data_IF_772742381941
#
_entry.id   IF_772742381941
#
_cell.length_a   1.000
_cell.length_b   1.000
_cell.length_c   1.000
_cell.angle_alpha   90.00
_cell.angle_beta   90.00
_cell.angle_gamma   90.00
#
_symmetry.space_group_name_H-M   'P 1'
#
loop_
_entity.id
_entity.type
_entity.pdbx_description
1 polymer ?
#
# COMPACT_ATOMS: atom_id res chain seq x y z
N UNK A 1 -3.85 5.65 14.77
CA UNK A 1 -2.50 5.21 14.94
C UNK A 1 -2.22 4.24 13.46
N UNK A 2 -0.92 4.43 13.31
CA UNK A 2 -0.42 3.60 11.80
C UNK A 2 0.41 2.75 12.23
N UNK A 3 0.74 1.74 12.29
CA UNK A 3 2.26 1.02 12.06
C UNK A 3 2.83 0.35 10.80
N UNK A 4 3.97 0.37 10.51
CA UNK A 4 4.25 0.06 9.31
C UNK A 4 6.01 -0.60 9.70
N UNK A 5 5.73 -1.87 8.86
CA UNK A 5 6.94 -2.98 9.10
C UNK A 5 7.04 -3.01 7.82
N UNK A 6 8.36 -3.93 7.73
CA UNK A 6 8.85 -4.73 6.38
C UNK A 6 9.06 -5.73 6.98
N UNK A 7 8.75 -6.64 6.01
CA UNK A 7 8.87 -7.95 6.39
C UNK A 7 9.51 -8.81 4.87
N UNK A 8 10.95 -9.30 5.20
CA UNK A 8 11.40 -9.92 3.75
C UNK A 8 11.70 -11.22 3.88
N UNK A 9 11.60 -11.91 2.83
CA UNK A 9 11.75 -13.46 2.30
C UNK A 9 12.51 -13.61 1.29
N UNK A 10 12.73 -14.79 0.88
CA UNK A 10 13.77 -14.65 -0.41
C UNK A 10 13.47 -14.33 -1.56
N UNK A 11 12.15 -14.81 -1.84
CA UNK A 11 11.17 -14.13 -2.97
C UNK A 11 10.58 -13.04 -2.91
N UNK A 12 10.36 -12.24 -1.86
CA UNK A 12 9.61 -10.71 -1.84
C UNK A 12 9.61 -10.15 -1.00
N UNK A 13 9.52 -8.90 -0.63
CA UNK A 13 9.41 -8.10 -0.07
C UNK A 13 7.72 -7.37 0.60
N UNK A 14 7.41 -7.30 1.55
CA UNK A 14 6.09 -6.85 2.07
C UNK A 14 6.33 -5.50 3.11
N UNK A 15 5.21 -4.63 2.24
CA UNK A 15 5.49 -4.27 3.64
C UNK A 15 3.92 -3.80 4.14
N UNK A 16 3.76 -4.33 5.13
CA UNK A 16 3.02 -4.05 6.01
C UNK A 16 1.85 -3.20 6.62
N UNK A 17 1.08 -2.63 6.47
CA UNK A 17 0.34 -1.58 7.21
C UNK A 17 -0.70 -1.93 8.03
N UNK A 18 -0.66 -1.75 9.24
CA UNK A 18 -1.67 -2.07 10.46
C UNK A 18 -2.31 -1.41 10.96
N UNK A 19 -3.40 -0.60 11.44
CA UNK A 19 -4.44 0.21 11.98
C UNK A 19 -4.91 1.35 10.93
N UNK A 20 -4.37 2.08 10.94
CA UNK A 20 -5.82 3.87 10.40
C UNK A 20 -4.64 3.82 9.72
N UNK A 21 -4.72 3.68 8.31
CA UNK A 21 -4.13 4.87 6.87
C UNK A 21 -4.90 5.91 7.05
N UNK A 22 -4.27 6.99 7.33
CA UNK A 22 -4.85 7.96 7.03
C UNK A 22 -3.83 9.55 6.88
N UNK A 23 -3.83 10.90 6.85
CA UNK A 23 -3.27 11.86 6.49
C UNK A 23 -1.96 12.24 6.82
N UNK A 24 -2.19 12.11 8.37
CA UNK A 24 -0.61 11.80 9.58
C UNK A 24 0.40 10.76 8.82
N UNK A 25 0.22 9.84 8.38
CA UNK A 25 0.59 8.66 8.10
C UNK A 25 0.89 8.57 6.62
N UNK A 26 0.51 9.55 5.70
CA UNK A 26 0.59 9.16 4.07
C UNK A 26 2.43 9.15 3.91
N UNK A 27 2.42 10.46 4.24
CA UNK A 27 3.82 10.30 4.07
C UNK A 27 4.90 9.55 4.78
N UNK A 28 5.08 9.09 5.66
CA UNK A 28 5.98 7.93 6.28
C UNK A 28 5.36 6.54 5.60
N UNK A 29 4.39 6.09 4.98
CA UNK A 29 4.28 5.39 4.06
C UNK A 29 4.95 5.35 2.57
N UNK A 30 5.02 6.67 1.64
CA UNK A 30 5.18 6.86 0.74
C UNK A 30 6.74 6.43 1.13
N UNK A 31 7.22 7.36 1.85
CA UNK A 31 8.70 7.03 2.10
C UNK A 31 9.03 5.32 2.42
N UNK A 32 8.29 4.38 3.26
CA UNK A 32 8.32 3.11 3.83
C UNK A 32 8.06 2.36 2.22
N UNK A 33 7.78 3.03 1.71
CA UNK A 33 7.38 1.81 0.06
C UNK A 33 8.76 2.56 -0.93
N UNK A 34 9.10 3.39 -1.08
CA UNK A 34 10.39 4.17 -1.41
C UNK A 34 11.68 3.43 -1.11
N UNK A 35 11.77 3.61 0.15
CA UNK A 35 12.72 2.33 1.13
C UNK A 35 12.84 1.27 0.98
N UNK A 36 11.77 0.80 0.46
CA UNK A 36 11.84 -0.90 1.06
C UNK A 36 12.01 -1.17 -0.73
N UNK A 37 11.45 -0.46 -1.81
CA UNK A 37 11.43 -0.34 -3.48
C UNK A 37 12.94 -0.76 -3.36
N UNK A 38 14.05 0.19 -2.55
CA UNK A 38 15.85 0.05 -2.79
C UNK A 38 15.56 -1.32 -2.35
N UNK A 39 17.10 -1.22 -3.40
CA UNK A 39 17.97 -2.30 -3.45
C UNK A 39 16.82 -3.90 -3.49
N UNK A 40 16.08 -3.84 -4.10
CA UNK A 40 15.07 -5.38 -4.11
C UNK A 40 16.11 -6.45 -4.74
N UNK A 41 16.47 -6.34 -5.54
CA UNK A 41 17.65 -7.52 -5.85
C UNK A 41 16.70 -8.51 -6.84
N UNK A 42 15.92 -8.26 -7.82
CA UNK A 42 14.57 -9.03 -8.11
C UNK A 42 13.63 -9.33 -7.08
N UNK A 43 13.68 -8.87 -6.19
CA UNK A 43 12.47 -9.52 -5.32
C UNK A 43 11.44 -8.68 -5.93
N UNK A 44 9.87 -9.29 -5.46
CA UNK A 44 9.12 -8.23 -5.51
C UNK A 44 8.24 -7.58 -4.50
N UNK A 45 7.84 -6.61 -4.20
CA UNK A 45 7.42 -5.35 -3.15
C UNK A 45 6.22 -5.82 -3.52
N UNK A 46 5.59 -5.76 -1.62
CA UNK A 46 3.99 -6.03 -1.86
C UNK A 46 3.66 -5.14 -0.69
N UNK A 47 2.71 -4.14 -1.35
CA UNK A 47 1.87 -3.57 -0.28
C UNK A 47 1.38 -4.36 1.08
N UNK A 48 1.29 -5.07 1.95
CA UNK A 48 0.24 -5.56 2.78
C UNK A 48 -0.71 -4.51 3.88
N UNK A 49 -2.39 -5.19 3.53
CA UNK A 49 -3.17 -4.01 4.00
C UNK A 49 -4.02 -4.94 4.76
N UNK A 50 -3.99 -6.41 5.04
CA UNK A 50 -4.63 -7.14 5.67
C UNK A 50 -4.97 -6.81 7.24
N UNK A 51 -3.87 -5.99 7.81
CA UNK A 51 -4.22 -5.05 9.39
C UNK A 51 -4.66 -3.82 9.19
N UNK A 52 -5.06 -3.06 8.08
CA UNK A 52 -5.82 -2.64 8.03
C UNK A 52 -7.32 -1.79 8.23
N UNK A 53 -7.40 -1.08 9.38
CA UNK A 53 -8.83 -0.97 9.61
C UNK A 53 -9.93 0.18 9.25
N UNK A 54 -8.84 1.39 8.74
CA UNK A 54 -9.42 2.45 8.07
C UNK A 54 -8.47 3.07 7.10
N UNK A 55 -9.39 3.58 5.90
CA UNK A 55 -8.65 4.18 5.00
C UNK A 55 -9.07 5.87 4.81
N UNK A 56 -8.17 6.78 5.04
CA UNK A 56 -8.99 8.02 4.61
C UNK A 56 -8.79 8.52 3.49
N UNK A 57 -9.80 9.66 2.68
CA UNK A 57 -9.64 10.09 1.39
C UNK A 57 -7.85 10.05 1.09
N UNK A 58 -7.04 11.05 2.19
CA UNK A 58 -5.71 11.11 1.78
C UNK A 58 -4.84 9.67 1.75
N UNK A 59 -5.70 8.48 2.79
CA UNK A 59 -4.86 6.97 2.23
C UNK A 59 -5.30 6.38 1.20
N UNK A 60 -6.66 6.68 0.51
CA UNK A 60 -6.82 6.54 -1.04
C UNK A 60 -5.43 7.21 -1.76
N UNK A 61 -5.58 8.29 -1.59
CA UNK A 61 -4.60 9.33 -2.81
C UNK A 61 -3.56 8.66 -2.51
N UNK A 62 -2.95 8.19 -1.24
CA UNK A 62 -1.65 7.32 -1.29
C UNK A 62 -1.50 6.50 -1.70
N UNK A 63 -2.27 5.60 -1.60
CA UNK A 63 -2.83 3.99 -2.05
C UNK A 63 -2.45 4.11 -3.97
N UNK A 64 -3.62 5.43 -4.30
CA UNK A 64 -3.52 5.49 -5.87
C UNK A 64 -1.64 5.98 -6.39
N UNK A 65 -1.41 6.69 -6.01
CA UNK A 65 0.17 6.97 -6.08
C UNK A 65 0.94 5.88 -6.12
N UNK A 66 0.83 4.85 -4.93
CA UNK A 66 1.59 3.53 -5.04
C UNK A 66 1.10 2.59 -6.13
N UNK A 67 -0.24 2.65 -6.72
CA UNK A 67 -0.30 1.99 -7.99
C UNK A 67 0.18 2.99 -8.83
N UNK A 68 0.50 3.89 -9.12
CA UNK A 68 0.78 4.46 -10.64
C UNK A 68 2.24 3.72 -10.61
N UNK A 69 3.07 4.18 -9.39
CA UNK A 69 4.56 3.35 -8.74
C UNK A 69 4.60 1.76 -9.35
N UNK A 70 3.90 1.33 -9.76
CA UNK A 70 3.84 -0.41 -9.54
C UNK A 70 3.30 -1.05 -8.94
N UNK A 71 2.70 -0.37 -7.47
CA UNK A 71 2.40 -1.09 -6.40
C UNK A 71 1.81 -2.33 -6.53
N UNK A 72 1.93 -3.70 -6.15
CA UNK A 72 1.31 -4.74 -5.87
C UNK A 72 0.45 -4.67 -4.73
N UNK A 73 -1.08 -4.64 -4.49
CA UNK A 73 -1.40 -5.25 -2.89
C UNK A 73 -2.20 -6.38 -2.61
N UNK A 74 -1.30 -6.49 -1.23
CA UNK A 74 -2.46 -8.02 -0.75
C UNK A 74 -3.26 -7.21 0.51
N UNK A 75 -4.45 -7.98 0.23
CA UNK A 75 -5.54 -7.27 1.47
C UNK A 75 -6.44 -9.10 1.92
N UNK A 76 -6.23 -9.00 3.05
CA UNK A 76 -7.05 -9.77 3.75
C UNK A 76 -8.81 -9.55 4.07
N UNK A 77 -9.14 -8.62 4.58
CA UNK A 77 -10.48 -8.04 4.21
C UNK A 77 -10.89 -7.63 2.83
N UNK A 78 -12.26 -7.54 3.05
CA UNK A 78 -13.57 -7.23 2.34
C UNK A 78 -13.70 -5.89 1.99
N UNK A 79 -13.15 -4.93 3.65
CA UNK A 79 -13.38 -3.76 3.05
C UNK A 79 -12.36 -2.71 2.49
N UNK A 80 -11.22 -3.43 2.59
CA UNK A 80 -9.86 -2.80 1.53
C UNK A 80 -9.64 -3.71 -0.11
N UNK A 81 -9.96 -4.83 -0.17
CA UNK A 81 -10.66 -5.32 -1.37
C UNK A 81 -11.47 -4.04 -1.90
N UNK A 82 -12.33 -3.97 -1.45
CA UNK A 82 -13.73 -2.87 -1.99
C UNK A 82 -12.68 -1.14 -2.49
N UNK A 83 -12.25 -1.06 -1.51
CA UNK A 83 -11.42 0.23 -1.54
C UNK A 83 -10.43 0.02 -2.81
N UNK A 84 -9.54 -1.02 -2.98
CA UNK A 84 -8.51 -1.24 -3.76
C UNK A 84 -8.77 -1.26 -4.80
N UNK A 85 -10.46 -2.21 -5.84
CA UNK A 85 -10.73 -2.13 -6.70
C UNK A 85 -11.57 -0.58 -6.85
N UNK A 86 -12.27 -0.04 -6.33
CA UNK A 86 -12.80 1.53 -6.90
C UNK A 86 -11.78 2.46 -7.29
N UNK A 87 -10.58 2.11 -6.10
CA UNK A 87 -9.52 3.04 -6.89
C UNK A 87 -8.54 2.74 -8.26
N UNK A 88 -8.70 1.63 -8.60
CA UNK A 88 -8.21 0.63 -9.69
C UNK A 88 -8.91 1.20 -10.76
N UNK A 89 -10.13 1.06 -10.38
CA UNK A 89 -11.43 1.33 -11.97
C UNK A 89 -10.80 2.72 -12.02
N UNK A 90 -10.93 4.11 -11.08
CA UNK A 90 -10.90 5.19 -11.19
C UNK A 90 -9.29 5.32 -12.48
N UNK A 91 -8.56 4.27 -12.00
CA UNK A 91 -7.14 5.11 -12.46
C UNK A 91 -6.97 4.55 -14.13
N UNK A 92 -7.57 3.34 -14.26
CA UNK A 92 -8.47 2.77 -15.87
C UNK A 92 -8.96 3.57 -16.42
N UNK A 93 -9.59 4.59 -16.02
CA UNK A 93 -10.31 5.56 -16.83
C UNK A 93 -9.59 7.02 -16.77
N UNK A 94 -8.32 7.09 -17.50
CA UNK A 94 -8.10 8.58 -17.60
C UNK A 94 -8.40 8.93 -19.22
N UNK A 95 -9.13 9.79 -19.47
CA UNK A 95 -9.88 10.47 -20.43
C UNK A 95 -8.88 10.26 -21.46
#
# INVERSE_FOLDING_TARGET
MLKISVVETHGQRRLVLEGKLAGPWTTEVEKAWRDAGSQLQGRKLIVDLSNVTLISADGKETLVRLMEEGAKFSCGDVLTKHVLKQLAQRDGCKP
#
